data_IF_615271680122
#
_entry.id   IF_615271680122
#
_cell.length_a   1.000
_cell.length_b   1.000
_cell.length_c   1.000
_cell.angle_alpha   90.00
_cell.angle_beta   90.00
_cell.angle_gamma   90.00
#
_symmetry.space_group_name_H-M   'P 1'
#
loop_
_entity.id
_entity.type
_entity.pdbx_description
1 polymer ?
#
# COMPACT_ATOMS: atom_id res chain seq x y z
N UNK A 1 -9.47 -8.04 -12.53
CA UNK A 1 -9.80 -6.18 -12.38
C UNK A 1 -9.42 -5.55 -13.08
N UNK A 2 -10.35 -4.65 -13.15
CA UNK A 2 -9.87 -3.39 -14.10
C UNK A 2 -9.26 -2.55 -13.18
N UNK A 3 -7.94 -2.34 -13.75
CA UNK A 3 -6.95 -1.67 -13.07
C UNK A 3 -7.76 -0.12 -12.66
N UNK A 4 -8.45 0.22 -13.86
CA UNK A 4 -9.50 1.70 -13.14
C UNK A 4 -10.12 1.71 -11.43
N UNK A 5 -10.74 0.41 -11.60
CA UNK A 5 -11.60 0.45 -9.70
C UNK A 5 -10.48 0.83 -8.77
N UNK A 6 -9.16 -0.17 -8.98
CA UNK A 6 -8.22 0.26 -8.13
C UNK A 6 -7.59 2.02 -8.02
N UNK A 7 -7.35 2.17 -9.49
CA UNK A 7 -7.05 3.45 -8.98
C UNK A 7 -7.87 4.62 -8.47
N UNK A 8 -8.88 4.37 -8.62
CA UNK A 8 -10.23 5.21 -8.03
C UNK A 8 -9.83 4.73 -6.68
N UNK A 9 -10.21 3.97 -5.96
CA UNK A 9 -10.08 3.85 -4.47
C UNK A 9 -8.50 3.92 -3.90
N UNK A 10 -7.88 4.23 -4.52
CA UNK A 10 -6.30 4.66 -4.05
C UNK A 10 -6.32 6.04 -4.22
N UNK A 11 -7.02 7.04 -4.98
CA UNK A 11 -7.66 8.58 -5.17
C UNK A 11 -8.30 8.89 -4.19
N UNK A 12 -9.58 7.58 -3.95
CA UNK A 12 -10.52 7.99 -2.50
C UNK A 12 -9.70 8.13 -1.09
N UNK A 13 -9.06 6.91 -1.26
CA UNK A 13 -7.76 6.92 0.40
C UNK A 13 -7.43 8.52 0.35
N UNK A 14 -6.68 8.96 -0.91
CA UNK A 14 -5.83 10.05 -0.69
C UNK A 14 -7.03 11.48 0.02
N UNK A 15 -7.94 10.96 -0.27
CA UNK A 15 -9.02 12.37 -0.06
C UNK A 15 -9.90 12.03 1.36
N UNK A 16 -9.94 10.89 1.74
CA UNK A 16 -11.01 10.80 2.55
C UNK A 16 -10.24 9.40 3.42
N UNK A 17 -10.73 9.26 4.90
CA UNK A 17 -10.37 7.76 5.42
C UNK A 17 -11.77 6.84 4.23
N UNK A 18 -11.74 6.19 3.81
CA UNK A 18 -13.17 5.16 3.10
C UNK A 18 -13.37 5.18 3.71
N UNK A 19 -14.89 4.90 3.86
CA UNK A 19 -15.58 4.27 4.90
C UNK A 19 -15.21 2.63 4.65
N UNK A 20 -15.60 1.97 5.47
CA UNK A 20 -15.96 0.19 5.17
C UNK A 20 -16.95 -0.19 4.23
N UNK A 21 -18.08 0.67 3.82
CA UNK A 21 -18.71 0.33 2.89
C UNK A 21 -17.92 0.38 1.31
N UNK A 22 -17.20 1.52 1.24
CA UNK A 22 -16.34 1.25 -0.20
C UNK A 22 -15.84 0.03 -0.55
N UNK A 23 -14.89 -0.08 0.57
CA UNK A 23 -14.02 -1.55 0.35
C UNK A 23 -15.11 -2.84 0.45
N UNK A 24 -16.44 -3.12 1.20
CA UNK A 24 -17.01 -4.27 1.28
C UNK A 24 -17.73 -4.15 -0.47
N UNK A 25 -17.78 -3.14 -0.53
CA UNK A 25 -18.45 -3.40 -2.54
C UNK A 25 -17.74 -3.88 -3.70
N UNK A 26 -16.30 -3.75 -3.28
CA UNK A 26 -15.55 -3.98 -4.03
C UNK A 26 -15.07 -5.37 -3.94
N UNK A 27 -14.74 -5.86 -2.58
CA UNK A 27 -14.96 -6.68 -2.19
C UNK A 27 -16.03 -8.45 -2.36
N UNK A 28 -17.14 -7.92 -2.92
CA UNK A 28 -18.08 -8.79 -3.24
C UNK A 28 -17.73 -9.48 -4.32
N UNK A 29 -16.77 -9.03 -5.18
CA UNK A 29 -16.09 -9.77 -5.97
C UNK A 29 -15.06 -10.57 -6.33
N UNK A 30 -13.90 -10.60 -5.65
CA UNK A 30 -12.47 -10.99 -5.10
C UNK A 30 -12.36 -11.90 -3.99
N UNK A 31 -11.47 -12.54 -3.66
CA UNK A 31 -11.24 -13.46 -3.15
C UNK A 31 -10.05 -12.50 -2.01
N UNK A 32 -10.23 -12.21 -1.07
CA UNK A 32 -9.48 -11.18 0.06
C UNK A 32 -8.18 -11.05 -0.26
N UNK A 33 -7.20 -12.01 -0.36
CA UNK A 33 -6.17 -12.06 -0.81
C UNK A 33 -5.41 -11.54 -2.21
N UNK A 34 -6.19 -12.16 -2.99
CA UNK A 34 -6.34 -11.40 -4.53
C UNK A 34 -6.21 -9.91 -4.83
N UNK A 35 -7.45 -9.04 -3.91
CA UNK A 35 -7.62 -8.34 -3.83
C UNK A 35 -6.47 -7.58 -3.25
N UNK A 36 -6.25 -7.67 -1.80
CA UNK A 36 -5.09 -6.88 -1.29
C UNK A 36 -3.68 -6.83 -2.54
N UNK A 37 -3.56 -8.02 -2.54
CA UNK A 37 -2.32 -8.47 -3.70
C UNK A 37 -2.03 -7.32 -4.27
N UNK A 38 -3.34 -7.21 -5.05
CA UNK A 38 -3.37 -6.30 -6.50
C UNK A 38 -3.24 -4.85 -5.88
N UNK A 39 -4.14 -4.42 -4.91
CA UNK A 39 -4.49 -3.30 -4.52
C UNK A 39 -2.54 -2.89 -4.05
N UNK A 40 -2.48 -3.57 -3.21
CA UNK A 40 -0.65 -3.17 -2.50
C UNK A 40 0.31 -2.87 -3.81
N UNK A 41 0.46 -4.15 -5.28
CA UNK A 41 1.01 -3.84 -6.10
C UNK A 41 0.65 -2.77 -6.84
N UNK A 42 -0.45 -2.63 -7.30
CA UNK A 42 -0.64 -1.47 -7.73
C UNK A 42 -0.40 -0.17 -6.89
N UNK A 43 0.13 0.04 -5.48
CA UNK A 43 0.43 1.12 -5.20
C UNK A 43 1.68 1.37 -4.83
N UNK A 44 2.23 0.53 -5.16
CA UNK A 44 4.10 -0.14 -5.15
C UNK A 44 4.59 0.36 -6.17
N UNK A 45 3.87 -0.17 -7.86
CA UNK A 45 4.30 -0.13 -8.95
C UNK A 45 3.86 1.89 -9.55
N UNK A 46 2.67 2.54 -8.79
CA UNK A 46 2.53 3.87 -9.12
C UNK A 46 3.42 4.57 -8.40
N UNK A 47 3.89 4.28 -7.55
CA UNK A 47 4.94 4.90 -6.30
C UNK A 47 6.12 5.34 -7.27
N UNK A 48 6.30 4.24 -7.47
CA UNK A 48 7.86 3.65 -8.61
C UNK A 48 7.70 4.60 -9.32
N UNK A 49 6.43 4.62 -10.28
CA UNK A 49 6.79 5.15 -11.46
C UNK A 49 6.56 6.66 -11.32
N UNK A 50 6.64 7.32 -9.49
CA UNK A 50 6.30 8.60 -9.54
C UNK A 50 4.91 9.42 -9.85
N UNK A 51 3.62 8.13 -9.83
CA UNK A 51 2.44 8.53 -10.53
C UNK A 51 1.75 8.78 -8.85
N UNK A 52 2.02 8.25 -7.83
CA UNK A 52 1.24 8.12 -6.48
C UNK A 52 2.69 9.14 -5.83
N UNK A 53 2.72 10.16 -4.96
CA UNK A 53 3.70 10.21 -3.88
C UNK A 53 3.30 9.03 -2.69
N UNK A 54 4.37 9.56 -1.68
CA UNK A 54 4.81 8.88 -0.81
C UNK A 54 3.28 8.90 0.30
N UNK A 55 2.98 9.98 0.72
CA UNK A 55 1.84 10.40 1.46
C UNK A 55 0.43 9.83 0.94
N UNK A 56 0.27 9.86 -0.36
CA UNK A 56 -0.81 9.11 -0.78
C UNK A 56 -1.20 7.30 -1.08
N UNK A 57 0.14 7.20 -1.13
CA UNK A 57 1.12 5.88 -1.20
C UNK A 57 1.03 4.86 -0.02
N UNK A 58 1.45 5.79 1.53
CA UNK A 58 1.31 4.96 2.88
C UNK A 58 -0.23 5.26 3.26
N UNK A 59 -1.02 6.42 2.82
CA UNK A 59 -2.40 6.20 3.41
C UNK A 59 -3.15 5.50 2.66
N UNK A 60 -2.77 5.17 1.39
CA UNK A 60 -3.40 3.97 1.19
C UNK A 60 -3.15 2.63 1.28
N UNK A 61 -1.82 2.23 1.82
CA UNK A 61 -1.60 0.98 2.62
C UNK A 61 -2.14 1.39 4.12
N UNK A 62 -2.20 2.13 4.69
CA UNK A 62 -3.03 2.64 5.87
C UNK A 62 -4.22 1.92 5.77
N UNK A 63 -5.12 2.32 4.77
CA UNK A 63 -6.46 2.38 4.03
C UNK A 63 -6.55 0.55 4.09
N UNK A 64 -5.69 0.13 3.92
CA UNK A 64 -5.97 -1.49 3.44
C UNK A 64 -5.98 -2.26 4.98
N UNK A 65 -4.95 -1.85 5.42
CA UNK A 65 -4.71 -2.04 7.01
C UNK A 65 -5.76 -2.13 7.36
N UNK A 66 -6.53 -0.77 7.79
CA UNK A 66 -7.88 -0.75 8.81
C UNK A 66 -8.99 -1.36 7.81
N UNK A 67 -8.72 -1.82 6.78
CA UNK A 67 -10.05 -2.57 6.38
C UNK A 67 -9.73 -3.99 6.60
N UNK A 68 -8.74 -4.62 6.10
CA UNK A 68 -8.33 -6.00 6.63
C UNK A 68 -8.78 -6.30 8.12
N UNK A 69 -8.13 -5.26 9.05
CA UNK A 69 -8.05 -6.00 10.52
C UNK A 69 -9.47 -5.33 10.53
N UNK A 70 -10.24 -4.42 10.96
CA UNK A 70 -11.50 -3.83 10.83
C UNK A 70 -12.65 -4.60 10.88
N UNK A 71 -12.42 -4.59 9.57
CA UNK A 71 -14.01 -5.14 8.57
C UNK A 71 -13.60 -7.00 8.34
N UNK A 72 -12.67 -7.32 7.85
CA UNK A 72 -12.98 -8.73 7.32
C UNK A 72 -12.37 -9.62 8.81
N UNK A 73 -11.22 -8.74 9.34
CA UNK A 73 -10.60 -9.88 10.86
C UNK A 73 -9.66 -11.19 10.27
N UNK A 74 -9.37 -10.86 9.29
CA UNK A 74 -8.87 -11.61 8.12
C UNK A 74 -6.96 -11.08 8.02
N UNK A 75 -6.51 -9.90 8.63
CA UNK A 75 -5.33 -9.10 8.33
C UNK A 75 -4.72 -9.42 6.59
N UNK A 76 -3.76 -8.28 6.75
CA UNK A 76 -3.04 -8.73 5.39
C UNK A 76 -2.60 -9.71 5.03
N UNK A 77 -2.41 -10.36 3.54
CA UNK A 77 -1.74 -11.15 3.24
C UNK A 77 -0.14 -10.66 3.31
N UNK A 78 0.84 -12.17 3.15
CA UNK A 78 2.42 -11.49 2.84
C UNK A 78 2.77 -10.23 2.38
N UNK A 79 2.20 -10.67 0.96
CA UNK A 79 2.81 -9.27 0.11
C UNK A 79 2.30 -7.90 0.00
N UNK A 80 0.93 -8.20 0.70
CA UNK A 80 0.47 -6.63 1.07
C UNK A 80 0.99 -6.31 2.64
N UNK A 81 1.43 -6.94 3.21
CA UNK A 81 2.12 -7.11 4.67
C UNK A 81 3.49 -6.23 4.40
N UNK A 82 4.04 -7.03 3.54
CA UNK A 82 5.60 -6.47 3.13
C UNK A 82 5.87 -4.72 2.53
N UNK A 83 4.73 -4.53 1.80
CA UNK A 83 4.49 -3.35 1.18
C UNK A 83 4.39 -2.22 2.18
N UNK A 84 2.97 -2.33 3.27
CA UNK A 84 2.43 -1.79 4.35
C UNK A 84 4.18 -1.41 5.32
N UNK A 85 4.43 -2.18 5.45
CA UNK A 85 5.84 -2.55 6.35
C UNK A 85 7.05 -1.57 5.52
N UNK A 86 7.14 -1.52 4.74
CA UNK A 86 8.23 -0.58 3.33
C UNK A 86 7.46 0.86 3.28
N UNK A 87 6.11 1.00 3.71
CA UNK A 87 5.89 2.73 3.76
C UNK A 87 6.22 2.78 5.23
N UNK A 88 5.55 2.40 5.86
CA UNK A 88 5.63 2.72 7.48
C UNK A 88 7.21 3.05 8.20
N UNK A 89 8.21 2.26 7.30
CA UNK A 89 9.76 2.41 7.40
C UNK A 89 10.12 3.84 7.09
N UNK A 90 9.51 4.90 6.21
CA UNK A 90 9.77 6.16 5.93
C UNK A 90 8.73 6.91 7.00
N UNK A 91 8.36 6.89 7.76
CA UNK A 91 7.49 7.95 8.51
C UNK A 91 7.92 8.52 9.71
N UNK A 92 9.43 7.72 9.64
CA UNK A 92 10.09 8.22 10.96
C UNK A 92 11.75 8.17 10.67
N UNK A 93 12.38 9.20 11.48
CA UNK A 93 14.08 8.69 11.46
C UNK A 93 14.05 8.19 12.24
N UNK A 94 14.78 7.22 11.32
CA UNK A 94 15.71 5.59 12.08
C UNK A 94 16.88 5.96 13.20
N UNK A 95 17.20 4.97 14.51
CA UNK A 95 18.04 4.96 15.08
C UNK A 95 19.37 5.43 14.97
N UNK A 96 20.36 6.14 14.80
CA UNK A 96 21.05 6.26 14.63
C UNK A 96 21.37 7.19 12.75
N UNK A 97 20.66 7.28 12.16
CA UNK A 97 20.13 8.59 10.89
C UNK A 97 20.43 10.24 11.40
N UNK A 98 21.46 11.00 10.27
CA UNK A 98 21.51 11.81 10.78
C UNK A 98 20.15 12.74 10.48
N UNK A 99 19.74 13.89 11.06
CA UNK A 99 18.28 14.40 10.85
C UNK A 99 18.42 15.00 9.56
N UNK A 100 19.31 15.37 8.88
CA UNK A 100 18.90 15.40 7.25
C UNK A 100 18.32 14.20 6.09
N UNK A 101 18.48 13.47 7.13
CA UNK A 101 17.76 12.39 5.91
C UNK A 101 16.85 11.94 5.78
N UNK A 102 16.21 11.34 4.38
CA UNK A 102 14.98 11.35 4.20
C UNK A 102 14.72 10.17 4.43
N UNK A 103 14.30 9.26 5.25
CA UNK A 103 13.79 8.00 5.21
C UNK A 103 13.37 6.97 4.43
N UNK A 104 12.19 8.09 3.58
CA UNK A 104 11.58 7.71 2.74
C UNK A 104 12.49 7.58 1.10
N UNK A 105 13.20 8.03 0.84
CA UNK A 105 14.39 7.95 -0.20
C UNK A 105 15.64 6.82 0.30
N UNK A 106 15.38 6.75 1.66
CA UNK A 106 16.45 5.60 2.59
C UNK A 106 16.08 4.29 2.23
N UNK A 107 15.06 4.12 3.09
CA UNK A 107 14.03 2.78 3.38
C UNK A 107 12.89 2.59 2.35
N UNK A 108 11.97 3.42 2.46
CA UNK A 108 10.72 3.08 1.68
C UNK A 108 11.14 2.70 0.55
N UNK A 109 12.03 3.42 -0.58
CA UNK A 109 11.89 3.39 -2.31
C UNK A 109 12.82 2.65 -2.37
N UNK A 110 13.99 1.62 -1.55
CA UNK A 110 14.68 0.40 -2.28
C UNK A 110 13.63 -0.91 -1.66
N UNK A 111 12.88 -0.71 -0.54
CA UNK A 111 12.03 -1.60 0.01
C UNK A 111 11.38 -1.91 -1.40
N UNK A 112 10.93 -0.92 -1.34
CA UNK A 112 9.69 -1.17 -2.68
C UNK A 112 10.01 -1.52 -3.75
N UNK A 113 11.35 -1.52 -4.14
CA UNK A 113 12.10 -1.66 -5.48
C UNK A 113 12.48 -3.29 -5.42
N UNK A 114 12.67 -4.07 -3.93
CA UNK A 114 12.76 -5.15 -3.74
C UNK A 114 11.54 -6.01 -3.88
N UNK A 115 10.62 -5.92 -3.05
CA UNK A 115 9.13 -6.04 -3.14
C UNK A 115 8.83 -6.24 -4.71
N UNK A 116 8.45 -5.08 -5.72
CA UNK A 116 8.46 -5.09 -7.07
C UNK A 116 8.89 -5.72 -7.69
N UNK A 117 10.16 -6.10 -7.44
CA UNK A 117 11.18 -6.79 -8.02
C UNK A 117 10.67 -8.66 -8.39
N UNK A 118 10.16 -9.40 -6.83
CA UNK A 118 9.52 -10.04 -6.41
C UNK A 118 8.43 -9.95 -8.04
N UNK A 119 7.76 -9.64 -8.21
CA UNK A 119 6.81 -10.00 -9.06
C UNK A 119 6.83 -10.53 -10.48
N UNK A 120 8.31 -10.07 -11.09
CA UNK A 120 8.71 -10.46 -12.16
C UNK A 120 9.10 -11.72 -12.33
N UNK A 121 9.73 -12.20 -11.42
CA UNK A 121 10.70 -13.63 -10.79
C UNK A 121 9.40 -15.01 -10.63
N UNK A 122 8.27 -14.76 -11.05
CA UNK A 122 7.29 -15.82 -11.15
C UNK A 122 6.76 -15.82 -12.95
#
# INVERSE_FOLDING_TARGET
MDTSQIDELIARCSSDIPTTEIFSSIFDTLHHEEFCDAFSRRVAHEYLAGRLTYASADQAMNCLDTFCHHSTERGMPEYSWDVYLAFDEGEYLHPGDPDEVDPVAKYTRPAVQEIVARDNAE
#
